data_IF_904410755149
#
_entry.id   IF_904410755149
#
_cell.length_a   1.000
_cell.length_b   1.000
_cell.length_c   1.000
_cell.angle_alpha   90.00
_cell.angle_beta   90.00
_cell.angle_gamma   90.00
#
_symmetry.space_group_name_H-M   'P 1'
#
loop_
_entity.id
_entity.type
_entity.pdbx_description
1 polymer ?
#
# COMPACT_ATOMS: atom_id res chain seq x y z
N UNK A 1 -18.10 -11.22 22.55
CA UNK A 1 -18.60 -11.75 21.38
C UNK A 1 -18.95 -10.55 20.59
N UNK A 2 -17.92 -10.30 19.50
CA UNK A 2 -18.62 -8.84 18.79
C UNK A 2 -17.59 -9.21 17.10
N UNK A 3 -18.51 -8.47 16.56
CA UNK A 3 -19.11 -8.57 14.84
C UNK A 3 -18.00 -7.57 14.27
N UNK A 4 -16.87 -7.75 13.46
CA UNK A 4 -16.62 -6.85 12.63
C UNK A 4 -16.40 -7.72 11.01
N UNK A 5 -16.66 -6.80 9.80
CA UNK A 5 -16.61 -7.30 8.63
C UNK A 5 -16.09 -6.52 7.86
N UNK A 6 -14.73 -6.75 7.05
CA UNK A 6 -13.65 -6.33 6.70
C UNK A 6 -14.52 -6.15 4.71
N UNK A 7 -13.89 -5.10 3.90
CA UNK A 7 -14.58 -4.75 2.67
C UNK A 7 -14.38 -5.69 1.31
N UNK A 8 -12.96 -7.00 1.57
CA UNK A 8 -12.61 -7.68 0.35
C UNK A 8 -12.43 -8.38 1.03
N UNK A 9 -13.18 -9.57 1.56
CA UNK A 9 -12.88 -11.03 1.68
C UNK A 9 -12.32 -11.21 3.21
N UNK A 10 -12.83 -12.19 3.70
CA UNK A 10 -12.74 -12.88 4.96
C UNK A 10 -11.75 -13.63 5.71
N UNK A 11 -10.76 -12.75 6.49
CA UNK A 11 -10.40 -13.53 7.34
C UNK A 11 -11.03 -13.33 8.54
N UNK A 12 -11.22 -14.89 9.23
CA UNK A 12 -10.53 -15.18 10.86
C UNK A 12 -9.27 -14.81 11.32
N UNK A 13 -9.45 -13.93 12.83
CA UNK A 13 -9.88 -14.28 13.94
C UNK A 13 -9.73 -12.90 15.06
N UNK A 14 -11.25 -13.33 15.65
CA UNK A 14 -12.00 -13.95 16.26
C UNK A 14 -13.37 -13.26 16.33
N UNK A 15 -14.53 -13.21 15.13
CA UNK A 15 -15.64 -12.92 15.25
C UNK A 15 -16.35 -13.31 14.08
N UNK A 16 -17.78 -13.56 15.04
CA UNK A 16 -18.70 -14.49 14.45
C UNK A 16 -19.25 -14.06 13.49
N UNK A 17 -18.86 -13.26 12.58
CA UNK A 17 -19.92 -12.76 11.52
C UNK A 17 -18.84 -12.31 10.12
N UNK A 18 -18.52 -13.42 9.58
CA UNK A 18 -18.36 -13.51 8.20
C UNK A 18 -18.37 -14.47 7.26
N UNK A 19 -18.87 -14.04 6.32
CA UNK A 19 -19.69 -15.14 5.50
C UNK A 19 -18.03 -16.13 4.60
N UNK A 20 -17.43 -16.74 5.15
CA UNK A 20 -16.71 -17.78 4.75
C UNK A 20 -16.51 -17.73 3.05
N UNK A 21 -15.83 -17.48 2.48
CA UNK A 21 -15.88 -18.18 0.56
C UNK A 21 -16.14 -19.91 1.20
N UNK A 22 -17.17 -20.37 0.76
CA UNK A 22 -16.84 -21.28 0.83
C UNK A 22 -16.03 -22.66 0.49
N UNK A 23 -15.09 -22.38 -0.13
CA UNK A 23 -14.21 -23.39 -0.52
C UNK A 23 -13.08 -23.20 1.05
N UNK A 24 -13.01 -22.16 1.73
CA UNK A 24 -12.30 -21.46 2.59
C UNK A 24 -12.06 -22.37 3.77
N UNK A 25 -13.65 -22.98 4.07
CA UNK A 25 -14.35 -23.35 5.29
C UNK A 25 -13.27 -24.57 6.09
N UNK A 26 -12.46 -23.77 6.82
CA UNK A 26 -11.88 -24.06 8.01
C UNK A 26 -10.32 -24.35 7.84
N UNK A 27 -10.06 -23.00 7.06
CA UNK A 27 -8.73 -22.47 7.16
C UNK A 27 -8.66 -20.96 7.72
N UNK A 28 -7.54 -20.76 8.46
CA UNK A 28 -7.27 -19.52 9.50
C UNK A 28 -6.01 -19.03 9.02
N UNK A 29 -5.64 -18.96 7.88
CA UNK A 29 -4.24 -18.61 7.46
C UNK A 29 -4.14 -17.23 8.13
N UNK A 30 -4.60 -16.57 8.47
CA UNK A 30 -3.96 -15.29 9.36
C UNK A 30 -3.71 -15.57 10.59
N UNK A 31 -4.97 -16.42 10.81
CA UNK A 31 -4.36 -17.39 12.81
C UNK A 31 -3.25 -18.25 12.78
N UNK A 32 -3.11 -19.11 11.68
CA UNK A 32 -1.96 -19.83 11.22
C UNK A 32 -0.23 -18.85 11.36
N UNK A 33 -0.32 -17.83 10.15
CA UNK A 33 0.43 -16.83 10.06
C UNK A 33 0.77 -16.22 11.70
N UNK A 34 0.18 -15.54 12.23
CA UNK A 34 0.29 -15.15 13.58
C UNK A 34 1.06 -15.71 14.65
N UNK A 35 0.27 -17.18 14.74
CA UNK A 35 0.85 -18.36 15.60
C UNK A 35 2.52 -18.61 15.25
N UNK A 36 2.49 -19.25 13.77
CA UNK A 36 3.77 -19.28 13.12
C UNK A 36 4.99 -18.02 13.57
N UNK A 37 4.30 -16.77 13.53
CA UNK A 37 5.52 -16.19 13.78
C UNK A 37 5.83 -16.00 15.20
N UNK A 38 5.12 -15.90 15.77
CA UNK A 38 4.91 -16.39 17.52
C UNK A 38 5.50 -17.68 17.82
N UNK A 39 5.29 -18.66 17.53
CA UNK A 39 6.47 -19.80 18.02
C UNK A 39 8.12 -19.79 17.11
N UNK A 40 7.79 -19.02 16.24
CA UNK A 40 9.44 -18.53 15.59
C UNK A 40 10.11 -17.63 16.23
N UNK A 41 9.70 -16.47 17.25
CA UNK A 41 10.25 -15.63 18.09
C UNK A 41 9.40 -14.39 16.82
N UNK A 42 9.58 -14.43 15.84
CA UNK A 42 8.88 -13.26 14.88
C UNK A 42 7.98 -12.84 15.39
N UNK A 43 8.70 -11.06 15.50
CA UNK A 43 7.86 -10.25 16.44
C UNK A 43 7.60 -9.14 15.16
N UNK A 44 6.60 -9.17 14.52
CA UNK A 44 6.46 -8.06 13.25
C UNK A 44 5.16 -7.81 14.17
N UNK A 45 5.62 -6.13 14.26
CA UNK A 45 4.35 -4.63 14.89
C UNK A 45 3.17 -4.62 13.66
N UNK A 46 2.09 -5.23 13.49
CA UNK A 46 0.76 -4.47 12.35
C UNK A 46 -0.25 -4.34 12.89
N UNK A 47 -0.71 -3.40 12.59
CA UNK A 47 -1.83 -2.14 13.18
C UNK A 47 -2.90 -1.99 12.33
N UNK A 48 -3.73 -2.42 12.71
CA UNK A 48 -5.61 -2.64 11.85
C UNK A 48 -6.38 -1.73 12.38
N UNK A 49 -7.48 -0.85 11.06
CA UNK A 49 -7.92 -0.41 12.16
C UNK A 49 -9.49 -0.98 10.72
N UNK A 50 -11.04 -1.81 11.23
CA UNK A 50 -11.93 -1.67 10.76
C UNK A 50 -13.28 -0.59 10.72
N UNK A 51 -13.69 -0.09 9.46
CA UNK A 51 -14.19 0.66 9.00
C UNK A 51 -15.66 1.14 10.30
N UNK A 52 -15.45 0.83 11.63
CA UNK A 52 -16.09 0.99 12.66
C UNK A 52 -15.48 1.42 13.90
N UNK A 53 -14.00 1.89 13.98
CA UNK A 53 -13.09 2.58 14.59
C UNK A 53 -12.69 1.80 16.21
N UNK A 54 -12.42 0.59 15.36
CA UNK A 54 -11.36 0.12 16.55
C UNK A 54 -9.80 0.23 16.14
N UNK A 55 -9.22 0.30 16.87
CA UNK A 55 -7.74 0.07 16.63
C UNK A 55 -7.31 -1.27 17.59
N UNK A 56 -6.89 -2.07 17.07
CA UNK A 56 -6.19 -3.80 17.52
C UNK A 56 -4.63 -3.00 17.10
N UNK A 57 -3.95 -3.79 18.78
CA UNK A 57 -3.05 -3.87 18.69
C UNK A 57 -2.74 -5.52 19.27
N UNK A 58 -2.04 -6.06 18.56
CA UNK A 58 -1.50 -7.16 18.16
C UNK A 58 -0.69 -7.94 19.56
N UNK A 59 0.05 -6.88 20.47
CA UNK A 59 0.59 -7.69 21.43
C UNK A 59 0.73 -7.63 22.57
N UNK A 60 -1.26 -7.14 23.14
CA UNK A 60 -1.25 -7.66 24.36
C UNK A 60 -2.89 -7.44 24.84
N UNK A 61 -3.58 -8.65 25.07
CA UNK A 61 -4.79 -8.76 24.67
C UNK A 61 -5.37 -8.63 26.18
N UNK A 62 -5.57 -7.50 27.13
CA UNK A 62 -6.63 -7.51 28.35
C UNK A 62 -7.33 -6.45 28.41
N UNK A 63 -8.62 -6.29 28.20
CA UNK A 63 -9.81 -5.26 28.15
C UNK A 63 -9.77 -4.45 27.05
N UNK A 64 -10.91 -4.64 26.33
CA UNK A 64 -11.47 -4.13 25.16
C UNK A 64 -12.41 -3.30 25.41
N UNK A 65 -13.04 -2.30 25.06
CA UNK A 65 -14.10 -1.08 25.83
C UNK A 65 -14.76 -1.07 24.16
N UNK A 66 -16.55 -1.97 24.46
CA UNK A 66 -16.96 -1.77 23.51
C UNK A 66 -17.90 -0.87 23.36
N UNK A 67 -17.60 0.88 22.54
CA UNK A 67 -18.46 1.62 22.36
C UNK A 67 -19.01 1.24 21.05
N UNK A 68 -20.68 1.68 20.91
CA UNK A 68 -21.21 1.50 19.52
C UNK A 68 -20.43 2.20 18.70
N UNK A 69 -20.54 1.88 16.92
CA UNK A 69 -19.17 2.00 16.03
C UNK A 69 -19.75 3.48 15.05
N UNK A 70 -21.15 4.10 15.21
CA UNK A 70 -21.28 5.29 14.91
C UNK A 70 -20.92 6.48 15.26
N UNK A 71 -20.66 6.60 16.75
CA UNK A 71 -20.22 8.03 17.42
C UNK A 71 -18.96 8.21 17.96
N UNK A 72 -18.13 7.51 17.38
CA UNK A 72 -16.75 7.52 17.14
C UNK A 72 -15.63 8.38 15.94
N UNK A 73 -14.55 9.43 16.19
CA UNK A 73 -14.07 9.85 15.24
C UNK A 73 -13.02 8.63 13.90
N UNK A 74 -13.42 9.10 12.72
CA UNK A 74 -12.72 7.86 12.25
C UNK A 74 -10.74 8.03 13.20
N UNK A 75 -10.29 7.11 12.25
CA UNK A 75 -8.87 6.98 12.67
C UNK A 75 -7.62 7.53 11.61
N UNK A 76 -8.32 8.70 10.64
CA UNK A 76 -7.34 9.10 9.31
C UNK A 76 -6.05 9.76 10.48
N UNK A 77 -6.12 10.36 11.09
CA UNK A 77 -5.15 10.85 11.92
C UNK A 77 -4.12 9.70 12.82
N UNK A 78 -5.07 8.99 13.10
CA UNK A 78 -4.00 7.90 14.04
C UNK A 78 -3.59 7.25 12.87
N UNK A 79 -3.84 6.63 11.84
CA UNK A 79 -3.20 5.97 10.48
C UNK A 79 -2.33 6.77 10.28
N UNK A 80 -2.30 8.09 9.77
CA UNK A 80 -1.68 8.71 9.26
C UNK A 80 0.14 8.79 10.00
N UNK A 81 -0.57 9.31 11.15
CA UNK A 81 0.99 9.63 12.15
C UNK A 81 1.26 8.19 12.59
N UNK A 82 0.84 6.91 12.64
CA UNK A 82 1.31 5.76 12.91
C UNK A 82 2.72 5.25 11.82
N UNK A 83 2.01 5.15 10.55
CA UNK A 83 2.32 5.05 9.18
C UNK A 83 3.59 6.00 9.26
N UNK A 84 4.12 7.27 9.69
CA UNK A 84 4.99 8.44 9.63
C UNK A 84 6.34 8.23 10.45
N UNK A 85 7.22 8.42 10.22
CA UNK A 85 8.58 8.18 10.62
C UNK A 85 8.57 9.40 11.16
N UNK A 86 7.90 10.01 12.29
CA UNK A 86 7.53 10.92 13.17
C UNK A 86 6.40 11.43 13.78
N UNK A 87 6.41 11.55 14.63
CA UNK A 87 5.21 12.30 15.49
C UNK A 87 5.90 13.09 16.76
N UNK A 88 4.91 13.57 17.95
CA UNK A 88 5.34 14.47 18.50
C UNK A 88 6.25 13.69 19.45
N UNK A 89 7.17 12.86 19.53
CA UNK A 89 8.26 12.31 20.49
C UNK A 89 9.52 12.57 19.70
N UNK A 90 9.45 13.15 18.35
CA UNK A 90 10.26 12.96 17.01
C UNK A 90 10.57 11.97 15.74
N UNK A 91 11.58 12.22 15.47
CA UNK A 91 11.80 11.05 14.40
C UNK A 91 11.66 9.24 14.78
N UNK A 92 11.24 8.59 14.38
CA UNK A 92 10.83 7.29 14.80
C UNK A 92 10.68 6.26 13.50
N UNK A 93 10.75 4.51 13.96
CA UNK A 93 10.07 3.61 12.78
C UNK A 93 9.01 4.18 12.58
N UNK A 94 8.44 4.05 11.62
CA UNK A 94 6.59 3.66 11.48
C UNK A 94 6.17 2.31 11.94
N UNK A 95 4.87 2.66 12.43
CA UNK A 95 4.20 1.50 13.00
C UNK A 95 2.87 1.24 11.92
N UNK A 96 3.32 0.08 11.08
CA UNK A 96 2.58 -0.10 9.68
C UNK A 96 1.73 -0.53 10.19
N UNK A 97 0.34 0.33 9.74
CA UNK A 97 -1.11 0.36 9.87
C UNK A 97 -2.06 0.34 8.91
N UNK A 98 -2.13 -0.93 8.54
CA UNK A 98 -3.60 -0.56 7.18
C UNK A 98 -4.97 -0.24 7.65
N UNK A 99 -5.19 0.75 6.87
CA UNK A 99 -6.42 1.19 6.83
C UNK A 99 -7.79 0.16 6.25
N UNK A 100 -8.60 0.51 6.86
CA UNK A 100 -9.94 -0.71 6.74
C UNK A 100 -9.49 -2.18 7.19
N UNK A 101 -8.55 -2.59 7.77
CA UNK A 101 -8.23 -3.63 8.42
C UNK A 101 -7.91 -4.46 6.95
N UNK A 102 -7.10 -3.96 6.03
CA UNK A 102 -6.63 -4.55 5.09
C UNK A 102 -5.57 -5.57 5.27
N UNK A 103 -5.32 -6.52 5.82
CA UNK A 103 -4.49 -7.11 5.99
C UNK A 103 -3.52 -7.60 5.20
N UNK A 104 -3.55 -7.79 3.84
CA UNK A 104 -2.36 -8.05 2.63
C UNK A 104 -2.23 -6.69 2.08
N UNK A 105 -2.96 -5.68 2.22
CA UNK A 105 -1.86 -4.53 1.74
C UNK A 105 -1.07 -3.86 3.04
N UNK A 106 -1.87 -4.60 4.45
CA UNK A 106 -0.73 -3.98 5.55
C UNK A 106 0.61 -5.02 5.55
N UNK A 107 0.32 -6.26 5.14
CA UNK A 107 1.83 -6.60 4.45
C UNK A 107 2.41 -6.75 3.56
N UNK A 108 2.04 -5.99 2.40
CA UNK A 108 2.63 -5.20 1.08
C UNK A 108 3.61 -4.08 2.19
N UNK A 109 3.09 -3.23 2.79
CA UNK A 109 3.16 -2.03 3.77
C UNK A 109 4.51 -2.89 4.60
N UNK A 110 4.74 -3.46 5.19
CA UNK A 110 5.49 -4.43 5.98
C UNK A 110 6.73 -4.55 4.88
N UNK A 111 6.96 -5.52 4.01
CA UNK A 111 7.61 -5.68 3.41
C UNK A 111 8.66 -4.68 2.89
N UNK A 112 7.71 -3.54 2.30
CA UNK A 112 8.35 -2.52 2.02
C UNK A 112 9.27 -1.81 2.97
N UNK A 113 8.82 -1.55 4.31
CA UNK A 113 9.14 -1.06 5.46
C UNK A 113 10.23 -1.78 5.91
N UNK A 114 10.47 -2.78 5.95
CA UNK A 114 11.42 -4.19 6.60
C UNK A 114 12.98 -3.85 5.74
N UNK A 115 12.04 -3.46 4.08
CA UNK A 115 13.09 -3.77 2.98
C UNK A 115 14.08 -2.29 2.99
N UNK A 116 13.07 -1.46 3.45
CA UNK A 116 13.53 0.70 3.03
C UNK A 116 14.00 0.88 4.09
N UNK A 117 12.94 0.78 5.42
CA UNK A 117 13.51 1.50 6.78
C UNK A 117 12.25 2.92 6.73
N UNK A 118 12.01 3.23 5.64
CA UNK A 118 11.30 4.24 5.28
C UNK A 118 10.04 4.07 5.53
N UNK A 119 9.20 4.77 5.60
CA UNK A 119 7.56 4.67 5.69
C UNK A 119 6.65 4.52 3.99
N UNK A 120 5.98 3.16 4.13
CA UNK A 120 4.64 2.99 3.40
C UNK A 120 3.45 3.66 2.79
N UNK A 121 3.14 4.06 2.16
CA UNK A 121 1.91 4.87 1.52
C UNK A 121 0.49 3.64 1.43
N UNK A 122 0.43 3.72 2.30
CA UNK A 122 -1.60 3.37 1.96
C UNK A 122 -2.38 3.63 1.20
N UNK A 123 -3.00 3.26 -0.18
CA UNK A 123 -3.62 4.23 -0.97
C UNK A 123 -4.44 2.93 -1.83
N UNK A 124 -6.02 3.57 -2.08
CA UNK A 124 -6.61 3.34 -2.79
C UNK A 124 -6.60 3.80 -4.44
N UNK A 125 -5.75 2.65 -5.33
CA UNK A 125 -6.09 2.68 -6.51
C UNK A 125 -7.47 2.87 -7.21
N UNK A 126 -7.84 3.99 -6.99
CA UNK A 126 -9.13 4.70 -7.24
C UNK A 126 -9.10 5.02 -8.75
N UNK A 127 -8.67 5.76 -9.54
CA UNK A 127 -8.87 5.97 -10.76
C UNK A 127 -7.63 5.92 -11.91
N UNK A 128 -7.82 5.12 -13.27
CA UNK A 128 -7.20 5.61 -14.12
C UNK A 128 -7.63 6.62 -15.09
N UNK A 129 -6.59 8.16 -15.43
CA UNK A 129 -6.81 9.21 -16.09
C UNK A 129 -5.83 8.73 -17.75
N UNK A 130 -6.90 8.86 -18.55
CA UNK A 130 -6.24 8.35 -19.84
C UNK A 130 -6.13 10.06 -20.44
N UNK A 131 -5.02 9.81 -20.81
CA UNK A 131 -4.57 11.31 -22.01
C UNK A 131 -5.53 11.85 -22.25
N UNK A 132 -6.86 11.60 -23.10
CA UNK A 132 -7.98 11.62 -23.94
C UNK A 132 -9.16 12.70 -22.31
N UNK A 133 -9.07 11.33 -21.69
CA UNK A 133 -9.60 11.73 -20.53
C UNK A 133 -9.48 13.07 -20.14
N UNK A 134 -8.48 13.43 -19.44
CA UNK A 134 -7.74 14.66 -18.83
C UNK A 134 -8.08 15.49 -20.07
N UNK A 135 -7.55 15.51 -21.08
CA UNK A 135 -7.56 16.45 -21.76
C UNK A 135 -9.09 17.13 -22.22
N UNK A 136 -10.63 16.29 -21.88
CA UNK A 136 -11.62 16.64 -22.25
C UNK A 136 -11.73 16.96 -21.44
N UNK A 137 -11.81 16.83 -19.69
CA UNK A 137 -11.87 17.18 -18.81
C UNK A 137 -11.32 18.64 -18.20
N UNK A 138 -10.28 18.76 -18.30
CA UNK A 138 -9.62 20.12 -18.05
C UNK A 138 -9.01 20.72 -19.14
N UNK A 139 -8.82 20.07 -20.81
CA UNK A 139 -9.10 21.43 -21.66
C UNK A 139 -6.95 21.40 -21.80
N UNK A 140 -6.28 20.49 -20.21
CA UNK A 140 -4.78 19.95 -21.25
C UNK A 140 -4.47 19.27 -21.48
N UNK A 141 -3.45 19.08 -22.73
CA UNK A 141 -3.12 17.60 -23.54
C UNK A 141 -2.00 17.12 -21.95
N UNK A 142 -2.02 15.99 -21.73
CA UNK A 142 -1.07 15.68 -21.04
C UNK A 142 0.14 15.47 -21.52
N UNK A 143 1.30 16.19 -20.93
CA UNK A 143 2.56 16.14 -21.73
C UNK A 143 4.05 15.45 -20.69
N UNK A 144 4.87 15.31 -21.32
CA UNK A 144 6.19 14.45 -20.10
C UNK A 144 5.73 13.14 -19.77
N UNK A 145 5.83 12.99 -18.53
CA UNK A 145 5.66 11.78 -17.73
C UNK A 145 3.81 11.55 -17.57
N UNK A 146 3.00 12.20 -17.59
CA UNK A 146 1.55 12.24 -17.79
C UNK A 146 1.25 11.82 -19.13
N UNK A 147 1.63 11.69 -20.44
CA UNK A 147 1.48 11.82 -22.02
C UNK A 147 0.52 10.39 -21.68
N UNK A 148 1.26 9.63 -21.24
CA UNK A 148 0.14 7.83 -21.71
C UNK A 148 -0.73 7.73 -20.76
N UNK A 149 -1.18 8.62 -19.35
CA UNK A 149 -1.74 9.03 -18.50
C UNK A 149 -1.70 8.37 -17.22
N UNK A 150 -1.85 8.24 -16.56
CA UNK A 150 -1.59 8.30 -15.34
C UNK A 150 -3.13 7.39 -14.26
N UNK A 151 -2.56 7.13 -12.76
CA UNK A 151 -3.49 6.76 -11.69
C UNK A 151 -3.21 7.19 -10.76
N UNK A 152 -4.67 7.52 -10.62
CA UNK A 152 -5.00 8.48 -9.45
C UNK A 152 -5.21 7.87 -7.99
N UNK A 153 -3.67 7.66 -6.97
CA UNK A 153 -3.43 6.74 -5.76
C UNK A 153 -4.38 8.21 -4.54
N UNK A 154 -5.32 7.51 -3.58
CA UNK A 154 -5.88 7.96 -2.80
C UNK A 154 -6.82 7.55 -1.96
N UNK A 155 -5.95 7.36 -0.66
CA UNK A 155 -6.49 6.66 0.25
C UNK A 155 -7.55 7.05 0.95
N UNK A 156 -8.63 6.46 1.50
CA UNK A 156 -10.14 7.22 2.25
C UNK A 156 -9.61 8.26 3.78
N UNK A 157 -8.85 8.80 3.75
CA UNK A 157 -8.78 9.91 4.42
C UNK A 157 -6.94 9.87 4.75
N UNK A 158 -6.60 9.12 5.02
CA UNK A 158 -4.92 8.87 5.74
C UNK A 158 -4.21 8.50 4.87
N UNK A 159 -2.85 8.46 4.97
CA UNK A 159 -1.44 7.79 4.60
C UNK A 159 -0.28 8.68 5.44
N UNK A 160 1.11 8.18 5.09
CA UNK A 160 1.76 8.80 5.60
C UNK A 160 2.41 9.82 5.41
N UNK A 161 2.63 10.74 6.32
CA UNK A 161 3.37 12.69 5.87
C UNK A 161 4.25 12.79 4.84
N UNK A 162 5.56 11.98 5.14
CA UNK A 162 6.58 11.91 4.24
C UNK A 162 5.97 11.38 2.71
N UNK A 163 4.66 10.65 2.47
CA UNK A 163 4.85 10.73 1.28
C UNK A 163 4.00 12.41 0.46
N UNK A 164 3.63 13.62 1.28
CA UNK A 164 3.90 14.78 0.85
C UNK A 164 5.06 14.98 -0.56
N UNK A 165 6.56 14.07 -0.19
CA UNK A 165 7.89 14.33 -0.63
C UNK A 165 8.26 15.63 -0.62
N UNK A 166 7.83 16.12 0.60
CA UNK A 166 8.97 17.30 1.28
C UNK A 166 10.10 17.56 1.36
N UNK A 167 10.50 16.04 2.39
CA UNK A 167 12.19 15.54 2.24
C UNK A 167 13.03 15.72 1.45
N UNK A 168 14.06 16.61 1.56
CA UNK A 168 15.37 16.44 0.75
C UNK A 168 16.29 15.63 1.09
N UNK A 169 16.96 14.85 0.16
CA UNK A 169 18.26 14.40 -0.12
C UNK A 169 19.16 15.02 -0.12
N UNK A 170 20.96 14.63 0.14
CA UNK A 170 21.75 15.72 -0.26
C UNK A 170 22.14 16.22 -1.03
N UNK A 171 21.44 16.08 -2.46
CA UNK A 171 21.91 16.49 -3.85
C UNK A 171 20.42 17.76 -3.72
N UNK A 172 19.12 17.48 -2.87
CA UNK A 172 18.19 18.44 -3.31
C UNK A 172 17.29 17.80 -4.24
N UNK A 173 17.43 16.36 -4.01
CA UNK A 173 15.65 15.93 -4.95
C UNK A 173 15.22 15.42 -3.50
N UNK A 174 13.88 15.47 -4.20
CA UNK A 174 12.53 15.62 -3.20
C UNK A 174 12.58 13.96 -2.64
N UNK A 175 12.50 13.06 -1.95
CA UNK A 175 12.43 11.73 -1.33
C UNK A 175 11.62 11.61 0.39
N UNK A 176 11.46 10.22 -0.03
CA UNK A 176 11.12 9.91 1.19
C UNK A 176 12.57 8.98 1.79
N UNK A 177 12.63 9.10 3.23
CA UNK A 177 13.54 9.01 3.59
C UNK A 177 13.60 7.66 4.98
N UNK A 178 14.55 7.11 5.31
CA UNK A 178 14.62 6.47 6.47
C UNK A 178 14.29 7.24 7.70
N UNK A 179 13.72 6.40 8.19
CA UNK A 179 13.50 7.56 9.79
C UNK A 179 14.32 7.56 10.76
N UNK A 180 15.77 7.09 10.62
CA UNK A 180 16.65 7.51 11.21
C UNK A 180 17.51 8.89 10.56
N UNK A 181 17.20 8.69 8.69
CA UNK A 181 18.21 10.22 8.41
C UNK A 181 17.02 11.08 8.21
N UNK A 182 15.71 11.52 8.85
CA UNK A 182 15.06 12.31 9.11
C UNK A 182 15.89 13.62 9.95
N UNK A 183 15.64 14.68 9.72
CA UNK A 183 15.72 16.09 10.06
C UNK A 183 14.63 16.75 10.79
N UNK A 184 15.08 17.72 11.53
CA UNK A 184 13.73 18.66 12.12
C UNK A 184 13.38 19.22 11.11
N UNK A 185 13.91 19.69 9.80
CA UNK A 185 13.89 20.40 8.83
C UNK A 185 12.72 19.61 8.07
N UNK A 186 13.08 18.62 7.45
CA UNK A 186 12.29 17.64 7.27
C UNK A 186 10.69 17.16 7.64
N UNK A 187 10.94 16.84 8.52
CA UNK A 187 9.59 16.58 9.96
C UNK A 187 8.40 18.37 9.44
N UNK A 188 9.46 19.71 9.71
CA UNK A 188 8.30 20.66 9.75
C UNK A 188 7.99 20.67 8.36
N UNK A 189 8.88 20.31 6.92
CA UNK A 189 8.17 20.50 5.90
C UNK A 189 7.04 19.61 5.34
N UNK A 190 7.01 18.68 5.52
CA UNK A 190 6.00 17.15 5.50
C UNK A 190 4.69 17.44 6.55
N UNK A 191 4.97 18.21 7.69
CA UNK A 191 3.77 18.86 8.38
C UNK A 191 3.11 20.32 7.77
N UNK A 192 3.93 20.69 7.52
CA UNK A 192 3.43 21.86 6.69
C UNK A 192 2.44 21.91 5.43
N UNK A 193 2.93 20.70 4.63
CA UNK A 193 2.75 20.43 3.43
C UNK A 193 0.85 19.90 3.55
N UNK A 194 0.70 19.48 4.98
CA UNK A 194 -0.66 18.42 5.55
C UNK A 194 -1.62 19.53 6.31
N UNK A 195 -2.57 19.44 5.55
CA UNK A 195 -3.67 19.98 6.24
C UNK A 195 -4.67 18.83 6.75
N UNK A 196 -5.03 19.39 8.15
CA UNK A 196 -6.32 18.19 8.77
C UNK A 196 -7.44 18.90 8.44
N UNK A 197 -8.06 18.04 7.39
CA UNK A 197 -9.46 18.42 6.78
C UNK A 197 -10.76 17.60 7.83
N UNK A 198 -11.53 18.18 8.37
CA UNK A 198 -12.78 17.62 9.11
C UNK A 198 -13.35 16.39 7.57
N UNK A 199 -13.70 15.21 8.77
CA UNK A 199 -13.66 14.42 7.54
C UNK A 199 -15.60 13.98 7.10
N UNK A 200 -15.43 13.87 6.48
CA UNK A 200 -16.89 13.89 5.25
C UNK A 200 -18.29 13.28 6.72
N UNK A 201 -19.25 14.12 7.21
CA UNK A 201 -19.77 13.41 8.17
C UNK A 201 -21.05 12.53 7.09
N UNK A 202 -21.21 12.56 6.03
CA UNK A 202 -22.24 11.44 5.27
C UNK A 202 -21.79 10.21 5.91
N UNK A 203 -20.19 10.04 5.51
CA UNK A 203 -19.29 8.90 5.43
C UNK A 203 -18.62 8.85 6.93
N UNK A 204 -18.37 9.62 7.75
CA UNK A 204 -17.60 9.55 9.11
C UNK A 204 -18.60 10.14 9.75
N UNK A 205 -19.79 9.62 10.84
CA UNK A 205 -20.30 10.09 11.40
C UNK A 205 -20.14 10.71 12.48
N UNK A 206 -18.66 10.27 13.14
CA UNK A 206 -18.19 10.62 14.78
C UNK A 206 -17.52 11.45 14.01
N UNK A 207 -17.23 12.27 13.02
CA UNK A 207 -16.41 13.25 12.41
C UNK A 207 -15.03 12.36 12.50
N UNK A 208 -13.54 13.57 12.43
CA UNK A 208 -12.60 12.41 12.02
C UNK A 208 -11.67 14.16 11.10
N UNK A 209 -10.56 13.67 11.18
CA UNK A 209 -9.68 14.62 10.61
C UNK A 209 -8.47 13.62 9.46
N UNK A 210 -9.49 14.01 8.14
CA UNK A 210 -8.21 13.31 6.83
C UNK A 210 -6.98 14.05 7.06
N UNK A 211 -5.58 13.44 6.61
CA UNK A 211 -4.52 13.96 6.24
C UNK A 211 -4.74 13.99 4.55
N UNK A 212 -4.73 15.48 4.55
CA UNK A 212 -4.76 16.14 3.24
C UNK A 212 -3.70 17.02 2.96
N UNK A 213 -2.96 16.14 1.89
CA UNK A 213 -2.20 17.13 0.89
C UNK A 213 -2.00 16.39 -0.30
N UNK A 214 -1.23 17.14 -1.70
CA UNK A 214 -1.03 16.43 -2.34
C UNK A 214 0.67 16.12 -2.60
N UNK A 215 1.18 14.74 -3.13
CA UNK A 215 2.47 14.40 -3.25
C UNK A 215 2.94 15.60 -4.51
N UNK A 216 3.33 16.75 -4.01
CA UNK A 216 4.29 17.35 -4.87
C UNK A 216 5.84 17.35 -5.32
N UNK A 217 5.73 16.47 -5.71
CA UNK A 217 7.10 15.88 -6.19
C UNK A 217 7.47 14.80 -7.31
N UNK A 218 8.00 14.60 -8.12
CA UNK A 218 8.47 13.71 -8.80
C UNK A 218 9.54 12.95 -8.41
N UNK A 219 9.18 11.80 -7.90
CA UNK A 219 9.37 10.49 -7.01
C UNK A 219 10.34 9.15 -7.12
N UNK A 220 10.69 8.34 -7.75
CA UNK A 220 10.88 7.03 -7.98
C UNK A 220 9.76 6.47 -6.79
N UNK A 221 8.63 5.73 -7.26
CA UNK A 221 7.67 4.69 -6.60
C UNK A 221 8.09 3.22 -6.93
N UNK A 222 7.64 2.56 -6.20
CA UNK A 222 7.36 1.36 -6.38
C UNK A 222 5.91 0.52 -5.49
N UNK A 223 4.69 0.46 -6.29
CA UNK A 223 3.91 -0.46 -5.76
C UNK A 223 3.60 -1.05 -5.94
N UNK A 224 3.28 -1.92 -4.26
CA UNK A 224 3.25 -3.38 -4.20
C UNK A 224 1.64 -3.89 -3.81
N UNK A 225 1.24 -5.05 -3.88
CA UNK A 225 0.21 -5.31 -4.12
C UNK A 225 0.33 -7.39 -3.43
N UNK A 226 -0.32 -8.04 -2.13
CA UNK A 226 -0.18 -9.09 -2.13
C UNK A 226 -1.77 -9.54 -1.95
N UNK A 227 -1.77 -10.62 -2.60
CA UNK A 227 -3.26 -11.10 -2.78
C UNK A 227 -3.33 -12.72 -2.28
N UNK A 228 -4.27 -13.46 -2.23
CA UNK A 228 -4.60 -14.31 -1.80
C UNK A 228 -5.88 -15.04 -2.87
N UNK A 229 -4.72 -15.85 -3.58
CA UNK A 229 -6.01 -16.57 -4.54
C UNK A 229 -6.25 -18.41 -4.32
N UNK A 230 -7.57 -18.13 -4.33
CA UNK A 230 -7.54 -19.92 -4.29
C UNK A 230 -7.07 -20.67 -4.74
N UNK A 231 -7.16 -22.29 -4.68
CA UNK A 231 -6.22 -22.94 -4.93
C UNK A 231 -4.39 -22.43 -5.32
N UNK A 232 -4.13 -21.02 -5.09
CA UNK A 232 -2.74 -20.90 -5.36
C UNK A 232 -2.49 -20.59 -3.84
N UNK A 233 -2.65 -19.62 -3.59
CA UNK A 233 -2.30 -19.12 -2.46
C UNK A 233 -1.79 -17.88 -2.10
N UNK A 234 -0.49 -17.23 -1.38
CA UNK A 234 -0.16 -15.34 -1.24
C UNK A 234 0.34 -15.64 -2.58
N UNK A 235 0.42 -14.36 -3.63
CA UNK A 235 0.73 -13.69 -5.00
C UNK A 235 0.57 -12.39 -4.70
N UNK A 236 1.82 -11.79 -5.63
CA UNK A 236 2.61 -10.74 -5.21
C UNK A 236 2.04 -9.91 -6.57
N UNK A 237 1.71 -8.65 -6.84
CA UNK A 237 1.91 -7.57 -7.97
C UNK A 237 2.81 -6.39 -7.35
N UNK A 238 3.88 -6.28 -8.30
CA UNK A 238 4.89 -5.24 -8.53
C UNK A 238 5.34 -4.06 -9.77
N UNK A 239 4.78 -2.79 -9.34
CA UNK A 239 4.87 -1.68 -10.68
C UNK A 239 5.62 -0.82 -9.74
N UNK A 240 6.69 -0.91 -10.43
CA UNK A 240 7.65 0.25 -10.70
C UNK A 240 7.32 1.47 -11.25
N UNK A 241 7.59 2.75 -10.83
CA UNK A 241 6.88 4.22 -12.02
C UNK A 241 7.75 4.95 -10.75
N UNK A 242 6.43 5.88 -10.82
CA UNK A 242 7.29 7.45 -10.35
C UNK A 242 6.14 8.21 -9.84
N UNK A 243 5.79 8.70 -8.71
CA UNK A 243 5.05 9.93 -8.77
C UNK A 243 5.07 11.40 -9.37
N UNK A 244 4.18 12.26 -9.82
CA UNK A 244 4.06 12.97 -10.86
C UNK A 244 3.73 13.93 -10.09
N UNK A 245 3.76 15.80 -10.53
CA UNK A 245 3.47 16.99 -10.56
C UNK A 245 2.12 17.12 -11.72
N UNK A 246 1.10 17.80 -11.69
CA UNK A 246 -0.03 18.09 -12.60
C UNK A 246 0.28 19.68 -11.93
N UNK A 247 -0.04 20.98 -13.39
CA UNK A 247 -0.39 21.71 -13.56
C UNK A 247 -1.74 22.03 -12.07
N UNK A 248 -1.60 22.90 -11.52
CA UNK A 248 -2.48 23.80 -10.26
C UNK A 248 -3.80 23.43 -10.90
N UNK A 249 -4.23 24.17 -11.68
CA UNK A 249 -5.68 24.24 -12.46
C UNK A 249 -6.13 22.79 -12.67
N UNK A 250 -5.36 21.75 -13.09
CA UNK A 250 -5.54 20.50 -14.29
C UNK A 250 -5.28 19.59 -12.47
N UNK A 251 -4.80 19.75 -11.47
CA UNK A 251 -5.16 19.25 -10.30
C UNK A 251 -6.06 19.06 -9.46
N UNK A 252 -6.64 21.00 -9.36
CA UNK A 252 -7.46 20.93 -8.53
C UNK A 252 -8.76 20.70 -9.52
N UNK A 253 -8.83 20.38 -11.15
CA UNK A 253 -10.21 20.20 -11.47
C UNK A 253 -10.71 18.32 -11.66
N UNK A 254 -9.53 17.97 -11.57
CA UNK A 254 -9.56 16.23 -11.19
C UNK A 254 -9.91 15.71 -9.88
N UNK A 255 -8.71 16.72 -8.81
CA UNK A 255 -9.17 15.97 -7.45
C UNK A 255 -10.49 16.82 -6.80
N UNK A 256 -11.31 17.66 -6.60
CA UNK A 256 -12.59 18.67 -6.57
C UNK A 256 -13.51 17.28 -6.76
N UNK A 257 -13.18 16.38 -7.71
CA UNK A 257 -14.30 15.43 -8.30
C UNK A 257 -14.15 14.40 -7.92
N UNK A 258 -13.52 13.97 -6.77
CA UNK A 258 -12.95 12.67 -6.53
C UNK A 258 -13.13 12.44 -4.57
N UNK A 259 -12.08 13.51 -3.57
CA UNK A 259 -12.56 13.37 -2.69
C UNK A 259 -11.49 14.94 -1.90
N UNK A 260 -11.80 15.92 -2.18
CA UNK A 260 -10.47 17.02 -1.88
C UNK A 260 -10.05 17.35 -0.79
N UNK A 261 -10.20 16.43 0.39
CA UNK A 261 -10.07 16.30 1.70
C UNK A 261 -9.04 14.64 2.03
N UNK A 262 -8.83 14.57 0.73
CA UNK A 262 -7.57 13.08 1.41
C UNK A 262 -6.48 12.95 0.75
N UNK A 263 -5.41 12.55 0.76
CA UNK A 263 -4.18 12.35 0.23
C UNK A 263 -4.36 12.13 -1.39
N UNK A 264 -3.55 12.80 -1.98
CA UNK A 264 -3.80 12.52 -3.24
C UNK A 264 -2.19 12.18 -3.92
N UNK A 265 -2.01 11.40 -4.56
CA UNK A 265 -0.69 10.64 -5.28
C UNK A 265 -0.83 11.15 -6.70
N UNK A 266 0.13 11.44 -7.47
CA UNK A 266 -0.46 10.99 -9.47
C UNK A 266 0.67 10.01 -9.48
N UNK A 267 0.01 8.98 -9.94
CA UNK A 267 1.33 7.58 -10.00
C UNK A 267 1.39 7.63 -11.48
N UNK A 268 2.63 7.09 -12.17
CA UNK A 268 2.88 6.97 -13.71
C UNK A 268 3.82 5.21 -13.73
N UNK A 269 2.99 4.32 -13.57
CA UNK A 269 3.78 3.36 -13.73
C UNK A 269 4.54 3.03 -14.97
N UNK A 270 6.14 2.44 -15.29
CA UNK A 270 7.04 2.41 -16.17
C UNK A 270 6.07 1.03 -16.85
N UNK A 271 5.90 1.80 -18.23
CA UNK A 271 5.29 0.30 -19.02
C UNK A 271 6.07 -0.34 -19.97
N UNK A 272 6.32 -1.78 -20.41
CA UNK A 272 7.35 -2.12 -21.18
C UNK A 272 7.06 -2.04 -22.79
N UNK A 273 5.30 -2.26 -23.20
CA UNK A 273 4.78 -2.50 -24.66
C UNK A 273 4.08 -4.22 -23.99
N UNK A 274 4.39 -4.34 -23.48
CA UNK A 274 4.04 -5.92 -22.84
C UNK A 274 3.16 -6.28 -21.91
N UNK A 275 2.14 -7.21 -21.99
CA UNK A 275 1.61 -8.13 -20.94
C UNK A 275 0.88 -7.56 -19.90
N UNK A 276 0.69 -7.18 -18.80
CA UNK A 276 0.08 -6.10 -17.77
C UNK A 276 0.71 -5.47 -18.40
N UNK A 277 2.27 -4.96 -18.88
CA UNK A 277 2.68 -3.07 -18.68
C UNK A 277 2.60 -2.80 -20.11
N UNK A 278 1.47 -3.33 -20.44
CA UNK A 278 1.77 -2.59 -22.10
C UNK A 278 1.35 -0.95 -22.33
N UNK A 279 0.29 -0.73 -21.03
CA UNK A 279 -0.23 0.94 -21.08
C UNK A 279 -0.41 0.73 -19.90
N UNK A 280 -0.39 2.07 -19.45
CA UNK A 280 -1.25 2.76 -17.89
C UNK A 280 -2.23 1.99 -17.62
N UNK A 281 -3.31 1.99 -18.61
CA UNK A 281 -4.77 1.31 -18.42
C UNK A 281 -4.47 -0.39 -18.06
N UNK A 282 -3.35 -1.17 -18.81
CA UNK A 282 -3.51 -2.31 -18.71
C UNK A 282 -3.17 -2.55 -16.93
N UNK A 283 -1.83 -1.77 -16.72
CA UNK A 283 -1.31 -1.91 -15.19
C UNK A 283 -3.04 -1.63 -13.92
N UNK A 284 -3.97 -0.67 -14.32
CA UNK A 284 -4.83 -0.58 -13.41
C UNK A 284 -6.10 -1.28 -13.50
N UNK A 285 -5.96 -2.13 -15.02
CA UNK A 285 -7.11 -3.29 -14.87
C UNK A 285 -6.37 -4.73 -14.64
N UNK A 286 -5.19 -5.24 -14.66
CA UNK A 286 -4.30 -5.97 -14.03
C UNK A 286 -4.35 -5.88 -12.60
N UNK A 287 -4.53 -4.75 -11.72
CA UNK A 287 -4.16 -4.54 -10.57
C UNK A 287 -5.50 -5.58 -9.37
N UNK A 288 -4.88 -6.29 -8.92
CA UNK A 288 -5.60 -7.29 -7.92
C UNK A 288 -6.71 -6.78 -6.85
N UNK A 289 -6.90 -5.77 -6.50
CA UNK A 289 -7.50 -5.25 -5.22
C UNK A 289 -7.74 -4.07 -5.70
N UNK A 290 -8.89 -3.48 -5.21
CA UNK A 290 -9.10 -1.05 -4.65
C UNK A 290 -7.58 -0.77 -4.36
N UNK A 291 -7.24 -1.45 -3.59
CA UNK A 291 -5.86 -1.45 -2.33
C UNK A 291 -4.78 -1.48 -3.19
N UNK A 292 -3.19 -0.61 -3.18
CA UNK A 292 -2.00 -0.62 -3.55
C UNK A 292 -1.27 0.06 -2.23
N UNK A 293 0.13 -0.88 -1.50
CA UNK A 293 0.93 -0.20 -0.73
C UNK A 293 2.18 0.84 -1.72
N UNK A 294 2.47 2.05 -1.58
CA UNK A 294 3.55 2.49 -2.45
C UNK A 294 4.81 2.85 -1.29
N UNK A 295 6.26 2.84 -1.89
CA UNK A 295 7.32 2.79 -1.69
C UNK A 295 8.18 3.46 -2.37
N UNK A 296 8.81 4.74 -1.84
CA UNK A 296 9.77 5.42 -1.95
C UNK A 296 11.02 4.57 -3.26
N UNK A 297 11.49 4.58 -3.90
CA UNK A 297 12.49 4.03 -4.95
C UNK A 297 12.04 2.85 -5.64
N UNK A 298 13.14 2.16 -6.53
CA UNK A 298 12.70 1.08 -7.29
C UNK A 298 13.05 0.11 -6.28
N UNK A 299 12.61 -0.64 -5.73
CA UNK A 299 13.05 -1.67 -4.71
C UNK A 299 12.05 -2.90 -5.17
N UNK A 300 11.84 -3.50 -6.62
CA UNK A 300 11.03 -4.33 -7.35
C UNK A 300 11.97 -5.81 -7.28
N UNK A 301 13.11 -5.35 -7.51
CA UNK A 301 14.18 -6.15 -7.27
C UNK A 301 14.51 -7.06 -6.00
N UNK A 302 14.18 -6.21 -4.92
CA UNK A 302 14.56 -6.70 -3.35
C UNK A 302 13.59 -7.20 -2.89
N UNK A 303 12.36 -6.90 -3.34
CA UNK A 303 10.67 -7.23 -3.27
C UNK A 303 10.22 -8.88 -4.11
N UNK A 304 10.80 -8.92 -4.97
CA UNK A 304 10.94 -10.22 -6.20
C UNK A 304 11.99 -11.21 -4.84
N UNK A 305 12.64 -10.89 -4.84
CA UNK A 305 14.17 -11.61 -3.69
C UNK A 305 13.39 -12.18 -2.73
N UNK A 306 12.56 -11.04 -1.81
CA UNK A 306 11.89 -11.56 -0.56
C UNK A 306 11.02 -12.59 -0.87
N UNK A 307 10.14 -11.96 -2.02
CA UNK A 307 9.27 -12.96 -1.94
C UNK A 307 9.39 -14.71 -2.87
N UNK A 308 10.44 -14.63 -3.30
CA UNK A 308 10.76 -16.07 -3.53
C UNK A 308 11.51 -16.45 -2.64
N UNK A 309 12.03 -16.34 -1.45
CA UNK A 309 12.38 -16.42 -0.10
C UNK A 309 11.44 -16.66 0.80
N UNK A 310 10.41 -16.26 0.69
CA UNK A 310 8.73 -16.39 1.01
C UNK A 310 8.14 -17.38 0.42
N UNK A 311 8.67 -18.18 -0.81
CA UNK A 311 7.95 -19.20 -2.11
C UNK A 311 6.00 -18.17 -2.26
N UNK A 312 6.25 -16.91 -2.47
CA UNK A 312 5.25 -16.35 -2.87
C UNK A 312 5.68 -16.28 -3.86
N UNK A 313 4.71 -16.44 -5.23
CA UNK A 313 4.63 -16.41 -6.58
C UNK A 313 4.89 -14.76 -6.98
N UNK A 314 5.49 -14.13 -7.77
CA UNK A 314 5.41 -12.50 -8.22
C UNK A 314 4.41 -12.56 -9.51
N UNK A 315 3.04 -12.75 -10.02
CA UNK A 315 2.41 -13.12 -11.31
C UNK A 315 2.22 -11.53 -11.85
N UNK A 316 2.82 -9.85 -11.46
CA UNK A 316 3.11 -9.33 -12.22
C UNK A 316 4.14 -8.26 -11.89
N UNK A 317 5.15 -7.88 -12.80
CA UNK A 317 5.94 -7.09 -12.36
C UNK A 317 6.89 -6.24 -13.84
N UNK A 318 7.34 -5.20 -13.51
CA UNK A 318 8.23 -4.77 -14.66
C UNK A 318 9.43 -4.03 -14.18
N UNK A 319 9.76 -5.33 -13.20
CA UNK A 319 11.31 -4.97 -13.22
C UNK A 319 11.94 -5.67 -14.22
N UNK A 320 13.42 -5.31 -14.69
CA UNK A 320 14.18 -5.88 -15.34
C UNK A 320 14.75 -6.97 -14.96
N UNK A 321 14.63 -8.04 -16.47
CA UNK A 321 15.17 -9.47 -16.24
C UNK A 321 16.33 -9.59 -15.62
N UNK A 322 17.79 -8.94 -15.82
CA UNK A 322 18.85 -9.02 -15.08
C UNK A 322 18.77 -8.58 -13.70
N UNK A 323 18.00 -8.13 -13.11
CA UNK A 323 17.76 -7.21 -11.56
C UNK A 323 17.15 -8.63 -10.71
N UNK A 324 16.33 -9.78 -11.50
CA UNK A 324 15.70 -10.82 -10.60
C UNK A 324 16.82 -11.67 -10.13
N UNK A 325 16.76 -11.72 -8.63
CA UNK A 325 17.40 -12.50 -8.13
C UNK A 325 16.82 -13.21 -7.36
N UNK A 326 16.83 -14.66 -7.41
CA UNK A 326 15.86 -15.74 -6.57
C UNK A 326 17.27 -17.21 -6.38
N UNK A 327 16.64 -18.02 -5.60
CA UNK A 327 17.42 -18.64 -5.19
C UNK A 327 18.11 -20.10 -6.16
N UNK A 328 18.99 -20.23 -6.76
CA UNK A 328 19.65 -20.78 -7.72
C UNK A 328 19.10 -21.98 -8.39
N UNK A 329 18.13 -22.43 -7.49
CA UNK A 329 17.45 -23.42 -8.03
C UNK A 329 15.91 -23.13 -8.51
N UNK A 330 15.38 -22.06 -8.95
CA UNK A 330 14.79 -21.60 -9.31
C UNK A 330 15.42 -22.16 -11.26
N UNK A 331 16.22 -21.76 -11.09
CA UNK A 331 16.73 -22.30 -12.76
C UNK A 331 16.33 -23.28 -13.11
N UNK A 332 16.15 -24.64 -12.25
CA UNK A 332 16.22 -26.00 -12.71
C UNK A 332 14.64 -25.90 -12.78
N UNK A 333 13.26 -25.07 -12.49
CA UNK A 333 12.17 -24.82 -12.73
C UNK A 333 11.66 -24.14 -14.45
N UNK A 334 12.71 -23.96 -14.90
CA UNK A 334 13.26 -23.65 -16.39
C UNK A 334 13.87 -21.92 -16.88
N UNK A 335 14.27 -21.95 -17.17
CA UNK A 335 15.19 -20.35 -17.77
C UNK A 335 14.29 -19.82 -18.69
N UNK A 336 13.41 -20.12 -19.62
CA UNK A 336 12.89 -19.00 -20.63
C UNK A 336 11.69 -18.54 -20.01
N UNK A 337 10.72 -19.15 -19.41
CA UNK A 337 9.61 -18.42 -18.50
C UNK A 337 9.89 -18.36 -17.30
N UNK A 338 10.31 -17.19 -16.86
CA UNK A 338 10.54 -16.80 -15.81
C UNK A 338 9.58 -16.88 -14.90
N UNK A 339 8.34 -16.69 -14.83
CA UNK A 339 6.90 -16.64 -14.69
C UNK A 339 5.88 -17.56 -14.45
N UNK A 340 6.33 -18.83 -15.08
CA UNK A 340 5.93 -19.92 -15.03
C UNK A 340 6.98 -20.66 -13.92
N UNK A 341 8.15 -20.69 -14.22
CA UNK A 341 9.34 -21.02 -13.26
C UNK A 341 9.23 -20.74 -12.08
N UNK A 342 8.32 -19.47 -11.45
CA UNK A 342 8.28 -19.26 -10.27
C UNK A 342 7.06 -19.68 -10.06
N UNK A 343 6.08 -19.90 -10.61
CA UNK A 343 4.54 -20.34 -10.02
C UNK A 343 5.15 -21.80 -9.57
N UNK A 344 6.08 -22.61 -10.60
CA UNK A 344 6.67 -23.49 -10.36
C UNK A 344 7.54 -24.18 -8.78
N UNK A 345 8.22 -23.26 -8.82
CA UNK A 345 9.24 -23.88 -7.64
C UNK A 345 8.59 -22.90 -6.48
N UNK A 346 7.87 -21.89 -6.29
CA UNK A 346 6.91 -21.87 -5.39
C UNK A 346 5.94 -22.96 -4.78
N UNK A 347 5.29 -23.54 -5.90
CA UNK A 347 4.51 -24.33 -5.70
C UNK A 347 4.93 -25.93 -5.01
N UNK A 348 6.26 -26.52 -5.42
CA UNK A 348 6.82 -27.39 -5.23
C UNK A 348 8.07 -27.26 -3.74
N UNK A 349 8.07 -25.94 -3.50
CA UNK A 349 8.34 -26.14 -1.97
C UNK A 349 7.63 -25.66 -1.05
N UNK A 350 6.62 -25.04 -1.63
CA UNK A 350 5.56 -24.66 -0.49
C UNK A 350 6.02 -23.52 0.56
N UNK A 351 4.73 -23.12 1.22
CA UNK A 351 5.31 -22.06 1.97
C UNK A 351 6.23 -22.60 3.34
N UNK A 352 7.28 -21.68 3.68
CA UNK A 352 7.95 -21.82 4.83
C UNK A 352 8.15 -22.38 5.96
N UNK A 353 6.80 -22.07 6.48
CA UNK A 353 6.61 -22.71 7.58
C UNK A 353 5.61 -23.54 8.11
N UNK A 354 5.08 -24.60 6.68
CA UNK A 354 4.01 -25.42 6.85
C UNK A 354 2.66 -24.97 6.26
#
# INVERSE_FOLDING_TARGET
MVKGKPHTGLCYYPTKVGRMHWGLKGYDFFGDMVKTCHENGIIIKMYLQTFRSYIIRQDVIRSLLIIPPRRLKNADFTEAILNSTFDWEGKRAPYVFATENDNLNGLSMVFGNLLTGKASGFSDVRCYWSPEAVERVTGWKPEGSAKEGFIHLINSGSTCLDATGKSKDAQGNAVMKPWWEMTEEDIEACLTATSWCPAELCQFRGGGYSSHFKTDAEMPLTMVRVNLVEGVGPVMQIAEGKSITLPEDVHKKIDDRTDPTWPTTWFVPRTTGEGAFRDVYSVMANWGANHGAFIHGHVGADLITLASMLRIPVVMHNVEEERIFRPHAWGSFGTRDIEAADMAACKAYGPLYG
#
